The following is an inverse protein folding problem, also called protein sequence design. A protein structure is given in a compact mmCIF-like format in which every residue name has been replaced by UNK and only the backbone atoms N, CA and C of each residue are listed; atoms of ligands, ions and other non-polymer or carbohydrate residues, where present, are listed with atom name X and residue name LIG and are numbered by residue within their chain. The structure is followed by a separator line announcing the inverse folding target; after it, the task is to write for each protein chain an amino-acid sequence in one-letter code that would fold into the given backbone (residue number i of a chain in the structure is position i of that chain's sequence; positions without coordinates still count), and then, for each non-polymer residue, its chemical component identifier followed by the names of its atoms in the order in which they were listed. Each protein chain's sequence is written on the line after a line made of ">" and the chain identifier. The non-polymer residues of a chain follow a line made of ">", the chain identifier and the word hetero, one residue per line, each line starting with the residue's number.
data_IF_364087750302
#
_entry.id   IF_364087750302
#
_cell.length_a   1.000
_cell.length_b   1.000
_cell.length_c   1.000
_cell.angle_alpha   90.00
_cell.angle_beta   90.00
_cell.angle_gamma   90.00
#
_symmetry.space_group_name_H-M   'P 1'
#
loop_
_entity.id
_entity.type
_entity.pdbx_description
1 polymer ?
#
# COMPACT_ATOMS: atom_id res chain seq x y z
N UNK A 1 -11.50 3.14 -1.84
CA UNK A 1 -10.16 3.12 -0.43
C UNK A 1 -9.84 1.91 -0.35
N UNK A 2 -8.36 1.19 -0.81
CA UNK A 2 -8.07 -0.11 -0.61
C UNK A 2 -6.31 0.17 -0.48
N UNK A 3 -5.88 -0.49 0.64
CA UNK A 3 -4.53 0.12 0.54
C UNK A 3 -3.79 -1.61 0.20
N UNK A 4 -3.00 -1.59 -0.82
CA UNK A 4 -2.47 -2.41 -1.98
C UNK A 4 -1.79 -3.56 -0.79
N UNK A 5 -1.86 -4.63 -1.51
CA UNK A 5 -1.05 -5.93 -0.26
C UNK A 5 0.62 -5.40 -0.54
N UNK A 6 1.13 -5.56 0.89
CA UNK A 6 2.17 -4.63 1.15
C UNK A 6 3.56 -5.61 -0.03
N UNK A 7 3.36 -6.57 -0.37
CA UNK A 7 4.12 -7.37 -1.52
C UNK A 7 4.01 -6.96 -2.69
N UNK A 8 2.88 -6.05 -3.25
CA UNK A 8 2.15 -5.36 -4.62
C UNK A 8 3.08 -4.17 -4.16
N UNK A 9 3.52 -2.99 -3.57
CA UNK A 9 3.73 -1.94 -3.73
C UNK A 9 4.99 -1.42 -4.77
N UNK A 10 5.97 -2.53 -5.05
CA UNK A 10 6.95 -2.24 -5.68
C UNK A 10 6.46 -2.56 -7.40
N UNK A 11 5.50 -3.14 -7.53
CA UNK A 11 4.65 -3.43 -8.71
C UNK A 11 3.80 -2.84 -8.97
N UNK A 12 3.46 -1.29 -8.30
CA UNK A 12 1.88 -0.46 -8.53
C UNK A 12 2.71 0.56 -10.15
N UNK A 13 1.63 0.78 -10.60
CA UNK A 13 1.92 1.88 -11.51
C UNK A 13 1.88 3.31 -10.76
N UNK A 14 2.37 4.16 -11.23
CA UNK A 14 2.18 5.57 -10.20
C UNK A 14 1.83 6.23 -9.80
N UNK A 15 0.59 6.27 -10.54
CA UNK A 15 -0.67 6.60 -10.50
C UNK A 15 -1.58 5.87 -8.82
N UNK A 16 -1.43 4.38 -8.91
CA UNK A 16 -1.37 3.48 -7.65
C UNK A 16 -1.24 4.03 -6.37
N UNK A 17 0.29 4.19 -6.60
CA UNK A 17 1.25 4.58 -5.35
C UNK A 17 0.63 6.14 -5.21
N UNK A 18 0.92 7.10 -6.02
CA UNK A 18 0.45 8.19 -5.42
C UNK A 18 -0.56 8.06 -4.68
N UNK A 19 -1.55 7.60 -5.32
CA UNK A 19 -3.49 7.17 -4.79
C UNK A 19 -3.15 6.27 -3.52
N UNK A 20 -2.30 5.15 -3.30
CA UNK A 20 -1.80 5.15 -2.14
C UNK A 20 -1.97 5.93 -0.50
N UNK A 21 -0.48 6.85 -1.53
CA UNK A 21 -0.15 7.95 0.02
C UNK A 21 -1.22 8.48 0.09
N UNK A 22 -2.01 9.30 -0.68
CA UNK A 22 -3.30 10.23 -0.56
C UNK A 22 -4.50 9.21 0.55
N UNK A 23 -4.52 8.04 0.43
CA UNK A 23 -5.77 7.53 1.45
C UNK A 23 -4.82 7.27 2.72
N UNK A 24 -3.67 6.69 2.87
CA UNK A 24 -3.32 6.73 3.99
C UNK A 24 -3.24 8.41 5.14
N UNK A 25 -3.04 9.62 4.43
CA UNK A 25 -3.14 10.49 4.44
C UNK A 25 -4.86 11.01 4.87
N UNK A 26 -5.91 10.58 4.16
CA UNK A 26 -7.20 10.25 4.75
C UNK A 26 -7.59 9.71 5.95
N UNK A 27 -6.81 8.78 6.29
CA UNK A 27 -6.77 7.73 7.46
C UNK A 27 -6.28 8.67 8.10
N UNK A 28 -5.15 8.91 8.24
CA UNK A 28 -4.39 10.17 9.42
C UNK A 28 -4.94 10.94 9.54
N UNK A 29 -6.04 11.71 8.97
CA UNK A 29 -6.35 13.09 9.25
C UNK A 29 -8.46 13.21 9.31
N UNK A 30 -8.79 12.04 9.06
CA UNK A 30 -9.62 11.75 9.00
C UNK A 30 -10.14 10.16 10.06
N UNK A 31 -9.24 9.30 10.03
CA UNK A 31 -9.54 7.56 10.20
C UNK A 31 -11.20 7.78 9.43
N UNK A 32 -10.95 7.50 8.09
CA UNK A 32 -12.07 7.07 7.23
C UNK A 32 -12.21 5.60 7.16
N UNK A 33 -13.65 5.18 7.41
CA UNK A 33 -13.22 3.92 7.45
C UNK A 33 -14.59 3.79 6.09
N UNK A 34 -14.03 2.35 5.66
CA UNK A 34 -14.56 2.28 4.24
C UNK A 34 -14.15 0.43 4.39
N UNK A 35 -15.01 -0.21 4.06
CA UNK A 35 -15.35 -1.87 4.10
C UNK A 35 -13.84 -2.56 3.46
N UNK A 36 -13.29 -2.00 2.69
CA UNK A 36 -11.67 -2.25 1.84
C UNK A 36 -10.86 -2.31 2.69
N UNK A 37 -10.97 -1.34 4.04
CA UNK A 37 -10.02 -1.01 5.13
C UNK A 37 -10.44 -1.41 6.43
N UNK A 38 -11.55 -0.92 6.72
CA UNK A 38 -12.39 -1.14 8.03
C UNK A 38 -10.80 -2.48 8.98
N UNK A 39 -10.05 -3.17 8.66
CA UNK A 39 -9.65 -4.06 9.00
C UNK A 39 -7.94 -3.61 9.68
N UNK A 40 -7.87 -2.16 9.19
CA UNK A 40 -6.49 -1.81 9.79
C UNK A 40 -6.75 -1.74 11.20
N UNK A 41 -7.74 -1.27 11.44
CA UNK A 41 -8.62 -0.69 13.01
C UNK A 41 -8.72 -1.65 14.02
N UNK A 42 -8.50 -2.94 13.54
CA UNK A 42 -8.57 -4.26 14.00
C UNK A 42 -7.03 -4.98 14.37
N UNK A 43 -6.03 -3.82 13.90
CA UNK A 43 -4.82 -3.90 13.87
C UNK A 43 -4.10 -2.97 15.30
N UNK A 44 -2.94 -3.13 15.99
CA UNK A 44 -2.47 -2.15 16.62
C UNK A 44 -1.74 -0.97 15.56
N UNK A 45 -2.04 -0.12 16.25
CA UNK A 45 -1.79 1.38 15.03
C UNK A 45 -0.13 0.88 14.84
N UNK A 46 0.53 0.20 15.09
CA UNK A 46 2.39 -0.03 14.87
C UNK A 46 1.66 -1.05 13.24
N UNK A 47 0.80 -1.53 13.17
CA UNK A 47 0.76 -2.22 11.71
C UNK A 47 0.69 -1.53 10.93
N UNK A 48 -0.45 -0.14 11.12
CA UNK A 48 -0.36 1.26 9.99
C UNK A 48 0.75 1.42 10.10
N UNK A 49 1.66 1.88 10.56
CA UNK A 49 2.66 2.67 10.27
C UNK A 49 3.85 2.12 9.83
N UNK A 50 4.17 0.90 10.38
CA UNK A 50 5.26 -0.48 9.28
C UNK A 50 4.65 -0.41 7.80
N UNK A 51 3.23 -0.35 7.34
CA UNK A 51 2.94 -0.77 6.49
C UNK A 51 2.83 0.87 5.72
N UNK A 52 2.49 2.02 6.22
CA UNK A 52 2.99 3.56 5.80
C UNK A 52 4.82 3.82 5.39
N UNK A 53 5.55 3.18 6.11
CA UNK A 53 7.19 3.28 6.22
C UNK A 53 7.58 2.19 4.88
N UNK A 54 6.81 1.09 4.57
CA UNK A 54 7.08 0.60 3.28
C UNK A 54 6.68 1.20 1.97
N UNK A 55 5.05 1.68 2.03
CA UNK A 55 4.69 3.22 1.09
C UNK A 55 5.78 3.86 0.85
N UNK A 56 6.16 4.85 1.53
CA UNK A 56 7.32 5.82 1.79
C UNK A 56 8.41 5.29 1.15
N UNK A 57 9.37 3.82 1.66
CA UNK A 57 10.07 3.41 1.04
C UNK A 57 10.22 3.38 -0.47
N UNK A 58 9.06 2.46 -0.81
CA UNK A 58 9.31 2.56 -2.37
C UNK A 58 8.90 4.02 -3.23
N UNK A 59 8.37 5.44 -2.18
CA UNK A 59 8.08 5.91 -3.20
C UNK A 59 9.47 7.26 -3.07
N UNK A 60 10.29 6.75 -1.70
CA UNK A 60 11.31 7.45 -1.80
C UNK A 60 12.38 6.85 -3.05
N UNK A 61 12.46 5.00 -3.18
CA UNK A 61 13.24 4.64 -4.26
C UNK A 61 12.96 4.80 -5.71
N UNK A 62 11.34 5.56 -5.75
CA UNK A 62 11.32 6.02 -7.06
C UNK A 62 11.22 7.77 -7.25
N UNK A 63 11.93 8.27 -6.37
CA UNK A 63 12.21 9.61 -6.21
C UNK A 63 11.04 10.71 -6.37
N UNK A 64 9.93 10.11 -5.24
CA UNK A 64 8.63 10.97 -5.31
C UNK A 64 9.09 12.01 -3.91
N UNK A 65 8.93 12.82 -4.26
CA UNK A 65 8.73 14.57 -3.13
C UNK A 65 7.59 14.38 -2.34
N UNK A 66 7.57 14.27 -1.42
CA UNK A 66 6.16 14.47 -0.25
C UNK A 66 6.79 15.07 0.12
N UNK A 67 5.56 16.49 0.04
CA UNK A 67 5.67 17.57 0.32
C UNK A 67 5.49 17.84 2.43
N UNK A 68 4.76 16.72 2.71
CA UNK A 68 4.45 17.30 4.11
C UNK A 68 4.32 15.48 4.88
N UNK A 69 5.26 15.53 6.20
CA UNK A 69 4.23 14.49 6.84
C UNK A 69 3.97 14.60 7.89
N UNK A 70 3.01 15.98 8.46
CA UNK A 70 2.48 16.31 9.64
C UNK A 70 1.22 15.58 10.05
N UNK A 71 0.27 15.33 9.00
CA UNK A 71 -0.52 14.40 9.21
C UNK A 71 -0.16 12.72 9.66
N UNK A 72 0.59 12.20 9.33
CA UNK A 72 1.11 10.98 9.33
C UNK A 72 2.00 11.09 10.91
N UNK A 73 2.59 11.86 11.24
CA UNK A 73 3.65 12.30 12.19
C UNK A 73 2.42 12.77 13.64
N UNK A 74 1.70 13.18 13.39
CA UNK A 74 0.56 13.52 14.45
C UNK A 74 -0.17 12.59 14.59
N UNK A 75 -0.75 11.43 13.71
CA UNK A 75 -1.29 10.08 13.79
C UNK A 75 -0.45 9.58 14.80
N UNK A 76 0.63 9.60 14.63
CA UNK A 76 1.50 8.49 14.93
C UNK A 76 2.17 9.02 16.81
N UNK A 77 1.84 10.14 17.16
CA UNK A 77 2.43 10.78 18.00
C UNK A 77 2.33 9.84 19.13
N UNK A 78 3.20 9.70 20.05
CA UNK A 78 3.05 8.92 21.16
C UNK A 78 3.56 7.56 20.71
N UNK A 79 2.72 7.02 19.65
CA UNK A 79 4.04 5.71 19.32
C UNK A 79 4.95 4.94 20.08
N UNK A 80 5.54 4.38 20.36
CA UNK A 80 6.71 3.93 20.82
C UNK A 80 7.35 3.15 19.58
N UNK A 81 8.80 2.56 20.19
CA UNK A 81 9.48 1.97 18.87
C UNK A 81 8.87 0.44 18.64
N UNK A 82 8.67 0.56 17.42
CA UNK A 82 7.84 -0.59 16.71
C UNK A 82 9.30 -1.31 16.08
N UNK A 83 8.72 -2.91 16.50
CA UNK A 83 9.86 -3.98 15.82
C UNK A 83 9.19 -3.88 14.33
N UNK A 84 10.50 -4.20 13.62
CA UNK A 84 9.98 -4.63 12.19
C UNK A 84 9.01 -6.04 12.15
N UNK A 85 8.49 -6.13 10.95
CA UNK A 85 7.38 -7.28 11.44
C UNK A 85 6.65 -6.80 9.80
N UNK A 86 6.11 -8.00 9.00
CA UNK A 86 5.03 -7.87 8.21
C UNK A 86 3.80 -7.19 8.76
N UNK A 87 3.30 -5.80 8.20
CA UNK A 87 2.03 -5.52 8.80
C UNK A 87 0.83 -6.30 8.65
N UNK A 88 -0.52 -6.12 9.23
CA UNK A 88 -1.49 -6.88 9.03
C UNK A 88 -1.53 -8.22 8.58
N UNK A 89 -0.59 -9.59 9.43
CA UNK A 89 -0.41 -11.01 9.25
C UNK A 89 -0.97 -11.03 8.22
N UNK A 90 -2.57 -11.13 8.96
CA UNK A 90 -4.08 -12.33 8.67
C UNK A 90 -4.08 -11.90 7.58
N UNK A 91 -4.26 -10.28 7.27
CA UNK A 91 -5.32 -9.33 5.97
C UNK A 91 -4.76 -9.54 4.71
N UNK A 92 -3.20 -9.06 4.56
CA UNK A 92 -2.20 -9.53 3.98
C UNK A 92 -1.39 -10.95 3.70
N UNK A 93 -2.76 -11.69 3.60
CA UNK A 93 -2.53 -13.47 2.79
C UNK A 93 -2.13 -13.41 1.42
N UNK A 94 -2.37 -14.72 1.26
CA UNK A 94 -2.00 -14.76 -0.43
C UNK A 94 -3.44 -14.61 -0.95
N UNK A 95 -4.73 -14.61 -0.45
CA UNK A 95 -6.36 -14.90 -0.71
C UNK A 95 -6.13 -12.92 -0.99
N UNK A 96 -5.69 -12.41 -0.13
CA UNK A 96 -5.54 -10.65 -0.42
C UNK A 96 -4.87 -10.36 -1.22
N UNK A 97 -4.02 -11.07 -1.55
CA UNK A 97 -2.57 -10.51 -2.54
C UNK A 97 -3.20 -10.77 -4.08
N UNK A 98 -4.03 -12.05 -4.20
CA UNK A 98 -4.57 -12.51 -5.59
C UNK A 98 -5.62 -11.43 -5.74
N UNK A 99 -6.58 -10.82 -4.47
CA UNK A 99 -7.54 -10.08 -4.95
C UNK A 99 -6.58 -8.84 -5.85
N UNK A 100 -5.82 -8.16 -5.15
CA UNK A 100 -5.11 -7.08 -5.29
C UNK A 100 -4.08 -7.42 -6.87
N UNK A 101 -3.96 -8.33 -7.37
CA UNK A 101 -3.19 -9.20 -8.72
C UNK A 101 -4.11 -8.89 -9.63
N UNK A 102 -5.46 -9.42 -9.52
CA UNK A 102 -6.87 -9.42 -10.36
C UNK A 102 -7.05 -7.90 -10.30
N UNK A 103 -7.05 -7.05 -9.81
CA UNK A 103 -7.80 -5.13 -9.59
C UNK A 103 -6.45 -4.79 -10.40
N UNK A 104 -5.11 -5.10 -9.92
CA UNK A 104 -4.03 -4.81 -11.10
C UNK A 104 -4.00 -4.93 -12.84
N UNK A 105 -4.61 -6.33 -12.51
CA UNK A 105 -4.66 -6.96 -14.12
C UNK A 105 -5.85 -6.44 -15.07
N UNK A 106 -6.65 -6.15 -14.18
CA UNK A 106 -7.85 -5.34 -14.38
C UNK A 106 -7.47 -4.01 -15.41
N UNK A 107 -6.59 -3.05 -14.36
CA UNK A 107 -6.62 -1.72 -14.80
C UNK A 107 -5.29 -1.69 -15.75
N UNK A 108 -4.69 -3.04 -15.83
CA UNK A 108 -3.35 -2.93 -17.12
C UNK A 108 -4.30 -2.89 -18.62
N UNK A 109 -5.53 -3.95 -18.14
CA UNK A 109 -6.14 -4.24 -19.62
C UNK A 109 -7.21 -3.25 -20.13
N UNK A 110 -7.31 -2.63 -18.74
CA UNK A 110 -8.42 -1.40 -18.92
C UNK A 110 -7.69 -0.22 -19.83
N UNK A 111 -6.25 -0.07 -20.08
CA UNK A 111 -5.34 0.62 -20.59
C UNK A 111 -5.10 1.75 -19.32
N UNK A 112 -4.49 1.43 -18.38
CA UNK A 112 -4.35 2.61 -17.59
C UNK A 112 -3.32 3.53 -17.80
N UNK A 113 -3.33 3.74 -18.25
CA UNK A 113 -1.61 4.83 -19.46
C UNK A 113 -0.73 5.10 -18.52
N UNK A 114 -0.20 5.14 -17.54
CA UNK A 114 1.12 4.64 -16.46
C UNK A 114 1.29 3.81 -16.05
N UNK A 115 0.54 2.53 -16.67
CA UNK A 115 0.96 1.24 -16.64
C UNK A 115 1.42 0.90 -17.28
N UNK A 116 3.24 0.89 -17.44
CA UNK A 116 4.08 0.41 -18.20
C UNK A 116 4.43 -1.53 -18.42
N UNK A 117 4.18 -1.94 -19.96
CA UNK A 117 3.84 -3.59 -20.07
C UNK A 117 5.16 -3.81 -18.98
N UNK A 118 6.42 -3.42 -18.90
CA UNK A 118 7.67 -3.93 -18.57
C UNK A 118 7.29 -4.33 -17.11
N UNK A 119 6.38 -3.53 -16.11
CA UNK A 119 6.36 -3.25 -14.78
C UNK A 119 4.79 -4.22 -14.63
N UNK A 120 4.22 -4.66 -15.60
CA UNK A 120 3.22 -5.42 -15.30
C UNK A 120 3.81 -7.16 -15.58
N UNK A 121 4.61 -7.27 -15.96
CA UNK A 121 5.68 -8.27 -16.63
C UNK A 121 6.35 -8.69 -15.61
N UNK A 122 7.23 -7.51 -14.37
CA UNK A 122 7.60 -7.87 -13.55
C UNK A 122 6.70 -8.34 -12.37
N UNK A 123 5.21 -7.59 -12.46
CA UNK A 123 4.38 -8.35 -11.44
C UNK A 123 3.94 -9.95 -11.72
N UNK A 124 3.43 -9.72 -13.11
CA UNK A 124 3.49 -11.24 -13.63
C UNK A 124 4.31 -12.43 -13.37
N UNK A 125 5.72 -12.31 -13.26
CA UNK A 125 6.96 -12.68 -12.63
C UNK A 125 6.96 -13.53 -11.28
N UNK A 126 6.88 -11.71 -10.53
CA UNK A 126 6.99 -12.37 -9.24
C UNK A 126 5.85 -13.10 -8.54
N UNK A 127 4.32 -12.56 -9.51
CA UNK A 127 3.05 -13.27 -8.44
C UNK A 127 3.24 -15.18 -9.61
N UNK A 128 3.97 -15.17 -10.76
CA UNK A 128 3.88 -16.99 -10.74
C UNK A 128 4.78 -17.55 -9.74
N UNK A 129 6.15 -16.90 -9.34
CA UNK A 129 6.71 -17.24 -8.12
C UNK A 129 6.36 -17.35 -6.57
N UNK A 130 4.96 -16.79 -6.72
CA UNK A 130 4.51 -17.02 -5.27
C UNK A 130 3.12 -17.11 -4.98
N UNK A 131 2.34 -17.13 -6.55
CA UNK A 131 0.93 -17.98 -6.29
C UNK A 131 1.64 -19.93 -6.88
#
# INVERSE_FOLDING_TARGET
>A
MRLWHVDLLAYLPKGQLLSQWRELNSIFAKEDRHILINYIYDYPKADLYLYTTKVLEEMNKRGFQIRTYEKMNNYFDGLGPVKDRKPFLHHHNQEYLEICFYNLKEKFIRGQKDYEEALYEQLCTYIKDVL
#
